data_IF_797513538789
#
_entry.id   IF_797513538789
#
_cell.length_a   1.000
_cell.length_b   1.000
_cell.length_c   1.000
_cell.angle_alpha   90.00
_cell.angle_beta   90.00
_cell.angle_gamma   90.00
#
_symmetry.space_group_name_H-M   'P 1'
#
loop_
_entity.id
_entity.type
_entity.pdbx_description
1 polymer ?
#
# COMPACT_ATOMS: atom_id res chain seq x y z
N UNK A 1 -2.73 20.56 16.33
CA UNK A 1 -2.34 19.22 16.60
C UNK A 1 -3.18 18.43 16.94
N UNK A 2 -3.57 17.53 15.91
CA UNK A 2 -3.65 16.39 16.18
C UNK A 2 -4.80 14.96 14.98
N UNK A 3 -3.57 15.18 14.23
CA UNK A 3 -3.67 13.94 13.19
C UNK A 3 -2.44 13.32 13.29
N UNK A 4 -1.90 13.14 14.06
CA UNK A 4 -0.64 11.98 14.10
C UNK A 4 -1.09 10.77 14.96
N UNK A 5 -1.97 10.23 15.57
CA UNK A 5 -2.08 9.10 16.40
C UNK A 5 -3.10 8.29 15.74
N UNK A 6 -3.45 8.16 14.21
CA UNK A 6 -4.24 6.98 13.91
C UNK A 6 -2.69 5.74 12.69
N UNK A 7 -1.85 5.84 12.73
CA UNK A 7 -0.89 5.06 12.52
C UNK A 7 0.05 4.30 12.91
N UNK A 8 -0.03 4.28 14.37
CA UNK A 8 0.35 3.36 15.04
C UNK A 8 0.37 2.31 15.26
N UNK A 9 -1.26 2.20 14.98
CA UNK A 9 -2.41 0.51 15.18
C UNK A 9 -1.95 -0.51 14.41
N UNK A 10 -0.46 -0.06 13.65
CA UNK A 10 0.43 -0.85 12.73
C UNK A 10 0.93 -1.67 13.55
N UNK A 11 0.24 -3.01 14.71
CA UNK A 11 0.72 -3.62 15.84
C UNK A 11 -0.81 -3.98 16.37
N UNK A 12 -1.11 -5.67 15.46
CA UNK A 12 -2.07 -6.40 16.45
C UNK A 12 -3.67 -6.22 15.74
N UNK A 13 -3.78 -6.50 14.30
CA UNK A 13 -4.61 -6.90 13.45
C UNK A 13 -4.22 -8.18 12.42
N UNK A 14 -3.96 -9.32 12.90
CA UNK A 14 -3.88 -10.37 12.25
C UNK A 14 -5.81 -10.29 10.79
N UNK A 15 -6.07 -8.99 10.98
CA UNK A 15 -7.05 -8.90 9.52
C UNK A 15 -6.30 -9.55 8.37
N UNK A 16 -7.70 -11.05 8.13
CA UNK A 16 -7.30 -11.18 7.13
C UNK A 16 -7.60 -10.42 6.18
N UNK A 17 -6.52 -10.43 5.32
CA UNK A 17 -6.43 -9.17 4.58
C UNK A 17 -7.67 -9.39 3.10
N UNK A 18 -8.73 -8.47 3.41
CA UNK A 18 -9.87 -8.56 2.87
C UNK A 18 -9.55 -7.18 1.73
N UNK A 19 -10.45 -7.98 0.77
CA UNK A 19 -10.44 -6.69 -0.74
C UNK A 19 -10.74 -5.02 -0.10
N UNK A 20 -11.59 -5.21 1.03
CA UNK A 20 -12.27 -3.95 1.49
C UNK A 20 -10.57 -3.20 2.11
N UNK A 21 -9.65 -3.86 3.11
CA UNK A 21 -8.47 -3.83 3.46
C UNK A 21 -7.52 -3.51 2.08
N UNK A 22 -7.34 -4.47 1.05
CA UNK A 22 -6.30 -3.96 0.11
C UNK A 22 -6.72 -2.72 -0.05
N UNK A 23 -8.15 -2.34 -0.90
CA UNK A 23 -8.70 -1.10 -1.24
C UNK A 23 -8.02 0.34 -0.44
N UNK A 24 -8.01 0.06 0.49
CA UNK A 24 -7.88 1.06 1.72
C UNK A 24 -5.88 0.82 1.37
N UNK A 25 -5.39 0.45 1.21
CA UNK A 25 -3.59 0.34 1.21
C UNK A 25 -3.63 1.32 -0.29
N UNK A 26 -4.36 0.93 -1.43
CA UNK A 26 -4.26 1.01 -2.62
C UNK A 26 -4.60 2.47 -2.42
N UNK A 27 -5.75 2.80 -2.07
CA UNK A 27 -5.78 4.26 -2.36
C UNK A 27 -4.80 5.52 -1.25
N UNK A 28 -4.39 4.99 -0.34
CA UNK A 28 -2.82 5.31 -0.07
C UNK A 28 -2.29 5.45 -0.80
N UNK A 29 -1.39 4.24 -1.30
CA UNK A 29 -0.52 4.30 -2.17
C UNK A 29 -0.51 5.09 -3.77
N UNK A 30 -1.80 5.37 -4.01
CA UNK A 30 -2.12 6.40 -4.89
C UNK A 30 -1.93 7.68 -4.82
N UNK A 31 -2.21 7.71 -3.67
CA UNK A 31 -1.79 9.40 -2.80
C UNK A 31 -0.28 9.17 -2.90
N UNK A 32 0.13 8.54 -2.21
CA UNK A 32 1.90 8.38 -2.35
C UNK A 32 2.53 8.43 -3.66
N UNK A 33 2.10 7.89 -4.60
CA UNK A 33 2.35 7.12 -6.23
C UNK A 33 3.14 8.62 -6.87
N UNK A 34 2.80 9.68 -6.87
CA UNK A 34 3.13 10.88 -7.40
C UNK A 34 4.61 11.57 -6.70
N UNK A 35 4.28 11.14 -5.33
CA UNK A 35 6.12 11.77 -4.67
C UNK A 35 6.84 10.19 -4.79
N UNK A 36 6.70 9.08 -4.75
CA UNK A 36 7.40 8.03 -5.07
C UNK A 36 7.96 7.86 -6.79
N UNK A 37 7.13 8.46 -7.50
CA UNK A 37 7.64 8.76 -8.84
C UNK A 37 8.54 9.16 -9.24
N UNK A 38 8.76 10.30 -8.07
CA UNK A 38 9.77 11.26 -8.29
C UNK A 38 10.91 10.92 -7.62
N UNK A 39 10.92 10.18 -6.49
CA UNK A 39 11.87 9.54 -5.37
C UNK A 39 12.22 8.45 -5.65
N UNK A 40 11.72 7.23 -6.40
CA UNK A 40 11.91 5.93 -6.73
C UNK A 40 10.97 5.59 -7.57
N UNK A 41 11.30 6.11 -9.07
CA UNK A 41 10.27 5.69 -10.36
C UNK A 41 10.15 4.35 -10.42
N UNK A 42 11.81 3.82 -10.23
CA UNK A 42 11.85 2.37 -10.16
C UNK A 42 10.56 1.41 -9.37
N UNK A 43 10.32 1.79 -7.91
CA UNK A 43 9.58 1.24 -7.17
C UNK A 43 8.22 1.69 -7.50
N UNK A 44 7.79 2.72 -8.22
CA UNK A 44 6.18 3.16 -8.42
C UNK A 44 6.00 1.97 -9.91
N UNK A 45 6.86 1.89 -10.43
CA UNK A 45 6.73 0.88 -12.17
C UNK A 45 6.33 -0.91 -11.51
N UNK A 46 6.82 -0.64 -10.39
CA UNK A 46 6.83 -2.32 -9.65
C UNK A 46 5.61 -2.47 -9.46
N UNK A 47 5.10 -0.98 -9.29
CA UNK A 47 3.90 -1.57 -8.48
C UNK A 47 2.84 -1.46 -9.40
N UNK A 48 3.28 -0.72 -10.10
CA UNK A 48 1.74 -0.58 -11.10
C UNK A 48 1.56 -1.78 -12.08
N UNK A 49 2.81 -2.57 -12.14
CA UNK A 49 3.08 -4.13 -12.84
C UNK A 49 3.08 -4.79 -11.50
N UNK A 50 2.95 -5.17 -10.71
CA UNK A 50 2.59 -6.15 -9.87
C UNK A 50 1.24 -5.93 -8.98
N UNK A 51 0.64 -4.75 -8.56
CA UNK A 51 -0.17 -4.86 -7.42
C UNK A 51 -1.71 -4.28 -8.41
N UNK A 52 -1.79 -3.24 -9.12
CA UNK A 52 -2.74 -3.31 -9.98
C UNK A 52 -2.81 -4.50 -11.01
N UNK A 53 -3.12 -5.49 -11.47
CA UNK A 53 -3.21 -6.79 -11.63
C UNK A 53 -3.71 -7.43 -10.90
N UNK A 54 -3.42 -7.67 -9.56
CA UNK A 54 -3.83 -8.13 -8.84
C UNK A 54 -5.02 -8.03 -8.14
N UNK A 55 -5.27 -6.70 -8.18
CA UNK A 55 -6.24 -6.13 -7.27
C UNK A 55 -7.50 -5.99 -8.59
N UNK A 56 -6.92 -5.99 -9.85
CA UNK A 56 -7.97 -6.50 -11.11
C UNK A 56 -8.54 -7.82 -11.25
N UNK A 57 -7.45 -8.79 -10.82
CA UNK A 57 -8.23 -9.90 -10.53
C UNK A 57 -9.22 -10.33 -9.68
N UNK A 58 -9.11 -9.61 -8.47
CA UNK A 58 -9.75 -9.52 -7.17
C UNK A 58 -9.10 -10.69 -5.96
N UNK A 59 -7.42 -11.06 -6.79
CA UNK A 59 -7.26 -12.28 -5.94
C UNK A 59 -6.78 -11.56 -4.93
N UNK A 60 -7.03 -10.86 -3.51
CA UNK A 60 -6.88 -10.60 -2.50
C UNK A 60 -6.19 -11.56 -1.54
N UNK A 61 -5.01 -11.84 -0.70
CA UNK A 61 -4.66 -12.39 0.05
C UNK A 61 -3.64 -12.18 1.14
N UNK A 62 -3.04 -12.54 1.93
CA UNK A 62 -2.21 -11.76 3.15
C UNK A 62 -0.83 -11.03 2.33
N UNK A 63 -0.41 -12.20 1.54
CA UNK A 63 0.80 -11.93 0.41
C UNK A 63 1.00 -10.25 -0.10
N UNK A 64 -0.56 -10.03 -1.14
CA UNK A 64 -1.03 -8.60 -1.56
C UNK A 64 -0.47 -7.87 -0.06
N UNK A 65 -1.65 -7.88 0.87
CA UNK A 65 -1.09 -6.99 1.97
C UNK A 65 -0.18 -6.52 2.37
N UNK A 66 0.58 -7.42 2.38
CA UNK A 66 2.42 -7.01 2.76
C UNK A 66 2.91 -7.14 2.00
N UNK A 67 2.63 -7.02 0.86
CA UNK A 67 3.45 -6.29 -0.73
C UNK A 67 2.87 -4.67 -0.82
N UNK A 68 1.71 -4.35 -0.27
CA UNK A 68 0.78 -3.08 -0.32
C UNK A 68 1.46 -2.55 0.48
N UNK A 69 1.80 -2.98 1.79
CA UNK A 69 2.63 -2.46 2.77
C UNK A 69 3.98 -2.55 2.63
N UNK A 70 4.68 -2.46 2.50
CA UNK A 70 6.29 -2.50 1.71
C UNK A 70 6.68 -1.38 0.44
N UNK A 71 5.40 -1.22 0.11
CA UNK A 71 5.57 -0.40 -0.89
C UNK A 71 5.22 1.30 -0.39
N UNK A 72 3.93 1.35 0.04
CA UNK A 72 3.35 2.33 0.81
C UNK A 72 4.93 2.59 2.43
N UNK A 73 5.69 1.42 2.79
CA UNK A 73 6.85 2.43 3.67
C UNK A 73 7.86 2.91 2.59
N UNK A 74 8.21 2.15 1.57
CA UNK A 74 8.93 2.60 0.31
C UNK A 74 8.97 3.82 0.10
N UNK A 75 7.41 4.36 -0.50
CA UNK A 75 6.83 5.49 -0.54
C UNK A 75 6.73 6.75 0.11
N UNK A 76 6.56 6.07 2.10
CA UNK A 76 6.92 7.23 2.56
C UNK A 76 8.67 7.42 2.96
N UNK A 77 9.37 6.55 3.07
CA UNK A 77 10.90 6.88 3.17
C UNK A 77 11.61 7.38 1.85
N UNK A 78 11.12 7.51 0.51
CA UNK A 78 11.43 8.53 -0.46
C UNK A 78 11.29 9.63 -0.62
#
# INVERSE_FOLDING_TARGET
>A
MALVVALLACGAARAECTTEIAGQKVAILAELMPALIQTNPAAAQRIDAEVVPMLQLNTVNDAICERLDALIVIAREG
#
